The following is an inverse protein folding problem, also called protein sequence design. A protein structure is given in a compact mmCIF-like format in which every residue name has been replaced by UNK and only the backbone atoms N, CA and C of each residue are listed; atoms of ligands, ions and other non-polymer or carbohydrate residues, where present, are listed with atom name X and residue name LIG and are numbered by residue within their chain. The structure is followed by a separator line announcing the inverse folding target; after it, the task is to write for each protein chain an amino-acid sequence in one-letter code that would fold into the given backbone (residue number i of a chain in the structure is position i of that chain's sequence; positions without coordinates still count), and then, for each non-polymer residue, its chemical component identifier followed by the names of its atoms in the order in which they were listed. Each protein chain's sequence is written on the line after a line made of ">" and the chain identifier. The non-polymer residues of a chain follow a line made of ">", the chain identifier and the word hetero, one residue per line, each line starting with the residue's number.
data_IF_414700849439
#
_entry.id   IF_414700849439
#
_cell.length_a   1.000
_cell.length_b   1.000
_cell.length_c   1.000
_cell.angle_alpha   90.00
_cell.angle_beta   90.00
_cell.angle_gamma   90.00
#
_symmetry.space_group_name_H-M   'P 1'
#
loop_
_entity.id
_entity.type
_entity.pdbx_description
1 polymer ?
#
# COMPACT_ATOMS: atom_id res chain seq x y z
N UNK A 1 6.58 -1.32 -17.27
CA UNK A 1 6.40 -1.22 -15.72
C UNK A 1 5.33 -1.46 -15.09
N UNK A 2 5.86 -2.35 -13.99
CA UNK A 2 4.64 -3.10 -13.44
C UNK A 2 3.87 -2.52 -12.42
N UNK A 3 2.72 -1.76 -13.08
CA UNK A 3 2.36 -0.67 -11.77
C UNK A 3 1.74 -1.79 -10.22
N UNK A 4 1.69 -0.99 -9.45
CA UNK A 4 1.19 -2.09 -8.26
C UNK A 4 -0.12 -2.28 -8.09
N UNK A 5 -1.02 -3.49 -8.04
CA UNK A 5 -2.13 -3.44 -8.53
C UNK A 5 -2.82 -4.47 -6.97
N UNK A 6 -3.32 -3.35 -6.29
CA UNK A 6 -4.05 -3.49 -4.92
C UNK A 6 -5.19 -4.16 -5.12
N UNK A 7 -5.84 -5.49 -4.69
CA UNK A 7 -7.46 -5.82 -3.94
C UNK A 7 -7.54 -5.41 -3.11
N UNK A 8 -8.33 -4.27 -3.03
CA UNK A 8 -9.29 -3.77 -1.96
C UNK A 8 -10.36 -4.46 -1.11
N UNK A 9 -10.19 -4.81 -0.15
CA UNK A 9 -11.14 -6.23 0.39
C UNK A 9 -11.43 -5.43 2.01
N UNK A 10 -12.42 -5.10 2.14
CA UNK A 10 -13.09 -4.88 3.88
C UNK A 10 -12.24 -3.54 4.16
N UNK A 11 -11.84 -2.40 3.00
CA UNK A 11 -10.67 -1.12 3.32
C UNK A 11 -12.28 -0.28 3.73
N UNK A 12 -11.70 0.63 5.11
CA UNK A 12 -12.08 1.79 5.11
C UNK A 12 -11.19 2.50 5.76
N UNK A 13 -11.87 4.22 5.59
CA UNK A 13 -11.58 5.17 5.64
C UNK A 13 -12.39 6.38 6.48
N UNK A 14 -11.82 6.61 7.93
CA UNK A 14 -12.80 7.35 8.18
C UNK A 14 -12.48 8.79 9.24
N UNK A 15 -13.35 9.64 8.39
CA UNK A 15 -13.37 10.92 8.54
C UNK A 15 -13.76 11.88 9.53
N UNK A 16 -13.43 12.60 10.41
CA UNK A 16 -14.33 13.22 11.50
C UNK A 16 -13.52 14.60 11.50
N UNK A 17 -14.94 15.26 11.95
CA UNK A 17 -14.80 16.68 12.69
C UNK A 17 -15.86 17.17 13.22
N UNK A 18 -15.18 18.38 14.31
CA UNK A 18 -15.99 18.88 15.30
C UNK A 18 -15.87 20.39 15.39
N UNK A 19 -16.56 21.19 15.09
CA UNK A 19 -15.96 22.26 15.35
C UNK A 19 -16.92 23.08 16.31
N UNK A 20 -16.21 24.25 16.66
CA UNK A 20 -16.64 25.63 17.88
C UNK A 20 -16.53 27.07 17.03
N UNK A 21 -17.61 27.48 17.21
CA UNK A 21 -17.07 28.26 15.89
C UNK A 21 -17.85 29.97 16.74
N UNK A 22 -17.35 30.64 17.36
CA UNK A 22 -17.87 32.25 17.74
C UNK A 22 -17.35 32.97 17.01
N UNK A 23 -18.08 34.61 17.22
CA UNK A 23 -17.62 35.64 16.41
C UNK A 23 -15.92 35.72 16.33
N UNK A 24 -15.08 35.43 17.68
CA UNK A 24 -13.48 35.89 17.85
C UNK A 24 -12.93 34.64 17.66
N UNK A 25 -13.37 33.51 17.61
CA UNK A 25 -12.64 32.16 17.91
C UNK A 25 -13.58 30.95 16.85
N UNK A 26 -12.16 30.36 16.77
CA UNK A 26 -12.66 29.10 15.89
C UNK A 26 -11.89 28.19 16.71
N UNK A 27 -12.30 26.59 17.35
CA UNK A 27 -12.01 25.51 17.52
C UNK A 27 -12.03 24.58 16.58
N UNK A 28 -11.51 23.91 16.02
CA UNK A 28 -11.42 22.87 15.22
C UNK A 28 -11.01 21.61 15.64
N UNK A 29 -11.20 20.43 15.76
CA UNK A 29 -10.74 19.37 16.02
C UNK A 29 -11.49 17.97 14.64
N UNK A 30 -10.08 17.65 14.16
CA UNK A 30 -10.24 16.79 12.72
C UNK A 30 -9.82 15.44 12.79
N UNK A 31 -10.05 14.49 12.61
CA UNK A 31 -9.55 13.16 12.38
C UNK A 31 -9.63 12.25 11.08
N UNK A 32 -8.27 11.44 10.61
CA UNK A 32 -8.75 10.68 9.79
C UNK A 32 -8.15 9.14 10.88
N UNK A 33 -8.83 7.92 10.15
CA UNK A 33 -8.02 6.35 10.44
C UNK A 33 -8.57 5.79 9.28
N UNK A 34 -7.52 5.33 9.32
CA UNK A 34 -7.29 4.06 7.92
C UNK A 34 -7.29 2.86 8.14
N UNK A 35 -7.78 1.94 7.51
CA UNK A 35 -7.88 0.07 7.55
C UNK A 35 -8.03 -0.52 6.28
N UNK A 36 -6.37 -0.82 6.22
CA UNK A 36 -6.90 -1.69 4.71
C UNK A 36 -7.54 -2.80 4.89
N UNK A 37 -8.18 -3.69 6.01
CA UNK A 37 -8.55 -4.70 5.86
C UNK A 37 -7.97 -5.64 5.37
N UNK A 38 -8.27 -6.15 4.21
CA UNK A 38 -7.85 -7.64 4.34
C UNK A 38 -7.42 -7.03 2.35
N UNK A 39 -6.33 -6.10 2.33
CA UNK A 39 -5.90 -5.43 0.94
C UNK A 39 -4.46 -6.47 0.81
N UNK A 40 -4.37 -6.61 -0.53
CA UNK A 40 -3.37 -7.28 -0.89
C UNK A 40 -2.82 -6.82 -1.98
N UNK A 41 -1.43 -6.86 -2.70
CA UNK A 41 -1.08 -6.49 -4.12
C UNK A 41 -0.65 -7.83 -4.81
N UNK A 42 -1.16 -7.34 -6.16
CA UNK A 42 -2.01 -8.68 -6.82
C UNK A 42 -0.14 -9.08 -7.53
N UNK A 43 0.16 -8.43 -7.46
CA UNK A 43 1.40 -8.41 -7.90
C UNK A 43 2.45 -9.57 -7.56
N UNK A 44 3.23 -8.99 -5.93
CA UNK A 44 3.43 -10.01 -4.99
C UNK A 44 2.95 -10.88 -4.95
N UNK A 45 1.21 -11.40 -4.60
CA UNK A 45 0.23 -12.20 -4.83
C UNK A 45 1.11 -13.34 -5.79
N UNK A 46 1.05 -12.91 -6.98
CA UNK A 46 0.85 -13.68 -7.99
C UNK A 46 2.69 -14.50 -7.71
N UNK A 47 3.71 -13.82 -7.44
CA UNK A 47 5.18 -13.97 -6.98
C UNK A 47 5.55 -15.14 -5.82
N UNK A 48 4.67 -14.59 -4.96
CA UNK A 48 4.67 -15.62 -3.94
C UNK A 48 3.58 -16.78 -4.32
N UNK A 49 2.84 -17.05 -4.89
CA UNK A 49 2.08 -18.06 -5.38
C UNK A 49 2.83 -18.69 -6.20
N UNK A 50 3.33 -18.01 -7.24
CA UNK A 50 4.41 -19.55 -7.81
C UNK A 50 5.82 -19.64 -7.28
N UNK A 51 5.97 -19.08 -6.70
CA UNK A 51 7.60 -20.05 -5.61
C UNK A 51 7.12 -20.54 -4.37
N UNK A 52 6.19 -20.55 -3.70
CA UNK A 52 5.27 -21.69 -3.04
C UNK A 52 4.79 -22.81 -3.83
N UNK A 53 4.22 -22.82 -5.39
CA UNK A 53 3.98 -23.78 -5.38
C UNK A 53 5.20 -24.64 -6.34
N UNK A 54 6.35 -24.06 -6.68
CA UNK A 54 7.54 -24.14 -7.71
C UNK A 54 8.82 -23.21 -7.52
N UNK A 55 9.80 -23.31 -6.87
CA UNK A 55 10.62 -22.60 -6.45
C UNK A 55 11.47 -22.25 -8.13
N UNK A 56 11.52 -20.58 -7.91
CA UNK A 56 12.08 -20.32 -9.47
C UNK A 56 13.14 -20.51 -9.94
N UNK A 57 14.37 -21.01 -8.97
CA UNK A 57 15.17 -21.85 -9.14
C UNK A 57 14.79 -23.38 -10.28
N UNK A 58 14.07 -24.07 -9.28
CA UNK A 58 13.64 -25.44 -9.71
C UNK A 58 12.94 -25.25 -11.25
N UNK A 59 12.27 -24.25 -11.56
CA UNK A 59 11.41 -23.60 -13.04
C UNK A 59 12.15 -23.44 -13.67
N UNK A 60 13.59 -22.43 -13.51
CA UNK A 60 14.44 -22.24 -14.75
C UNK A 60 15.78 -23.09 -14.96
N UNK A 61 15.50 -24.45 -13.87
CA UNK A 61 16.16 -25.53 -14.46
C UNK A 61 15.29 -26.75 -15.19
N UNK A 62 14.44 -27.02 -15.01
CA UNK A 62 13.66 -27.55 -15.19
C UNK A 62 13.15 -26.88 -16.82
N UNK A 63 12.81 -25.69 -17.30
CA UNK A 63 12.71 -24.88 -18.26
C UNK A 63 14.02 -25.22 -19.16
N UNK A 64 15.40 -25.25 -18.66
CA UNK A 64 16.46 -25.05 -19.42
C UNK A 64 16.57 -26.21 -19.75
N UNK A 65 16.26 -27.41 -19.62
CA UNK A 65 16.23 -29.02 -19.36
C UNK A 65 15.02 -29.15 -20.77
N UNK A 66 13.83 -28.62 -20.82
CA UNK A 66 13.57 -28.32 -21.57
C UNK A 66 13.66 -27.86 -23.20
N UNK A 67 14.38 -26.47 -22.94
CA UNK A 67 14.63 -25.94 -24.22
C UNK A 67 15.96 -26.79 -24.62
N UNK A 68 17.21 -27.32 -24.01
CA UNK A 68 17.88 -27.69 -24.79
C UNK A 68 17.45 -29.02 -25.05
N UNK A 69 16.25 -30.19 -24.87
CA UNK A 69 15.88 -30.97 -25.30
C UNK A 69 15.36 -30.56 -26.38
N UNK A 70 14.04 -29.73 -26.35
CA UNK A 70 13.91 -28.93 -28.03
C UNK A 70 15.03 -28.63 -28.51
N UNK A 71 16.02 -28.28 -28.79
CA UNK A 71 17.20 -27.85 -29.42
C UNK A 71 17.52 -28.96 -30.07
N UNK A 72 18.11 -29.93 -29.65
CA UNK A 72 18.89 -30.82 -29.53
C UNK A 72 18.44 -31.99 -29.94
N UNK A 73 17.33 -32.78 -28.98
CA UNK A 73 16.67 -33.96 -29.47
C UNK A 73 15.09 -33.81 -30.81
N UNK A 74 14.61 -32.60 -30.69
CA UNK A 74 13.53 -32.21 -31.75
C UNK A 74 14.20 -31.48 -32.43
N UNK A 75 15.55 -31.05 -32.96
CA UNK A 75 15.82 -29.89 -33.91
C UNK A 75 14.94 -28.64 -34.14
N UNK A 76 13.67 -27.98 -32.92
CA UNK A 76 13.62 -27.30 -32.54
C UNK A 76 13.87 -25.70 -32.68
N UNK A 77 13.32 -24.53 -33.72
CA UNK A 77 13.74 -23.18 -33.73
C UNK A 77 13.66 -22.67 -32.03
N UNK A 78 13.89 -21.58 -32.02
CA UNK A 78 13.83 -20.91 -30.81
C UNK A 78 13.01 -20.78 -30.48
N UNK A 79 11.80 -20.09 -30.69
CA UNK A 79 10.54 -19.83 -30.51
C UNK A 79 9.74 -21.40 -29.52
N UNK A 80 9.85 -22.67 -30.47
CA UNK A 80 9.27 -23.70 -30.43
C UNK A 80 10.04 -24.37 -28.94
N UNK A 81 11.35 -24.36 -29.26
CA UNK A 81 12.04 -24.87 -28.11
C UNK A 81 11.62 -24.39 -26.85
N UNK A 82 11.37 -22.61 -26.62
CA UNK A 82 11.61 -22.06 -25.58
C UNK A 82 9.97 -22.55 -25.18
N UNK A 83 8.67 -22.49 -26.19
CA UNK A 83 7.67 -23.18 -25.52
C UNK A 83 7.37 -24.45 -25.01
N UNK A 84 8.57 -25.10 -25.61
CA UNK A 84 8.99 -26.22 -25.13
C UNK A 84 9.54 -26.34 -23.53
N UNK A 85 10.24 -25.78 -23.46
CA UNK A 85 10.47 -25.57 -22.19
C UNK A 85 10.02 -24.92 -21.18
N UNK A 86 8.63 -24.03 -21.44
CA UNK A 86 7.90 -23.57 -20.57
C UNK A 86 7.30 -25.02 -20.11
N UNK A 87 6.86 -25.99 -21.34
CA UNK A 87 5.77 -26.36 -20.52
C UNK A 87 6.50 -27.91 -20.01
N UNK A 88 7.63 -27.37 -20.10
CA UNK A 88 8.58 -29.02 -19.37
C UNK A 88 8.58 -28.17 -17.67
N UNK A 89 8.87 -27.63 -17.40
CA UNK A 89 8.87 -26.46 -16.51
C UNK A 89 7.37 -26.34 -15.33
N UNK A 90 5.96 -25.80 -16.56
CA UNK A 90 5.03 -25.70 -16.20
C UNK A 90 4.33 -27.08 -15.71
N UNK A 91 4.99 -28.06 -16.49
CA UNK A 91 4.46 -29.36 -15.87
C UNK A 91 3.26 -30.22 -16.49
N UNK A 92 2.77 -29.40 -17.94
CA UNK A 92 1.47 -29.03 -18.59
C UNK A 92 1.64 -28.91 -20.21
N UNK A 93 0.89 -29.62 -20.87
CA UNK A 93 1.23 -29.23 -22.28
C UNK A 93 0.35 -28.28 -22.80
N UNK A 94 -0.06 -28.24 -24.23
CA UNK A 94 -0.97 -26.95 -24.43
C UNK A 94 -2.21 -26.97 -24.43
N UNK A 95 -2.72 -28.26 -23.86
CA UNK A 95 -4.32 -28.76 -23.44
C UNK A 95 -4.04 -28.35 -21.99
N UNK A 96 -3.30 -27.95 -21.18
CA UNK A 96 -3.40 -28.52 -19.82
C UNK A 96 -3.21 -29.71 -19.27
N UNK A 97 -2.98 -30.63 -19.71
CA UNK A 97 -2.78 -32.10 -19.48
C UNK A 97 -1.27 -31.99 -18.53
N UNK A 98 -1.33 -32.85 -17.93
CA UNK A 98 -0.42 -33.08 -16.93
C UNK A 98 1.12 -33.83 -17.84
N UNK A 99 2.59 -33.96 -18.09
CA UNK A 99 2.91 -34.38 -18.86
C UNK A 99 3.79 -35.18 -17.71
N UNK A 100 4.30 -35.17 -16.51
CA UNK A 100 4.27 -36.04 -15.82
C UNK A 100 4.17 -35.91 -14.02
N UNK A 101 3.33 -37.26 -14.21
CA UNK A 101 2.70 -37.27 -12.68
C UNK A 101 3.06 -37.37 -11.38
N UNK A 102 4.73 -37.41 -11.45
CA UNK A 102 5.54 -37.72 -10.64
C UNK A 102 5.97 -35.98 -9.79
N UNK A 103 5.69 -35.11 -10.66
CA UNK A 103 6.20 -34.04 -10.51
C UNK A 103 4.98 -32.75 -9.98
N UNK A 104 5.24 -32.19 -9.71
CA UNK A 104 4.25 -30.47 -9.64
C UNK A 104 3.97 -30.18 -10.94
N UNK A 105 2.60 -30.23 -11.09
CA UNK A 105 2.18 -29.33 -12.09
C UNK A 105 1.60 -28.06 -11.48
N UNK A 106 1.51 -26.54 -12.53
CA UNK A 106 1.63 -25.04 -12.73
C UNK A 106 -0.21 -25.93 -11.94
N UNK A 107 -0.45 -24.87 -10.84
CA UNK A 107 -2.02 -25.05 -10.33
C UNK A 107 -3.02 -24.52 -11.51
N UNK A 108 -3.73 -25.47 -11.39
CA UNK A 108 -4.67 -24.57 -12.25
C UNK A 108 -5.78 -23.73 -11.65
N UNK A 109 -6.38 -22.62 -12.27
CA UNK A 109 -6.60 -21.65 -11.68
C UNK A 109 -8.16 -21.92 -11.38
N UNK A 110 -8.53 -21.95 -9.79
CA UNK A 110 -9.58 -22.14 -8.68
C UNK A 110 -9.78 -23.48 -8.15
N UNK A 111 -8.20 -24.01 -8.91
CA UNK A 111 -8.18 -25.11 -7.56
C UNK A 111 -8.53 -25.43 -6.33
N UNK A 112 -7.99 -26.27 -5.56
CA UNK A 112 -8.09 -26.53 -4.04
C UNK A 112 -6.29 -25.99 -3.71
N UNK A 113 -5.50 -26.33 -4.70
CA UNK A 113 -3.93 -25.98 -4.62
C UNK A 113 -4.11 -24.57 -5.04
N UNK A 114 -4.93 -23.87 -5.96
CA UNK A 114 -4.61 -22.46 -6.55
C UNK A 114 -5.23 -21.78 -5.16
N UNK A 115 -6.41 -22.39 -4.34
CA UNK A 115 -7.02 -21.46 -3.65
C UNK A 115 -5.96 -21.84 -2.36
N UNK A 116 -5.67 -22.30 -2.00
CA UNK A 116 -4.80 -22.51 -0.46
C UNK A 116 -3.41 -21.92 -0.89
N UNK A 117 -3.00 -21.88 -1.94
CA UNK A 117 -1.38 -20.76 -2.32
C UNK A 117 -2.25 -19.36 -1.95
N UNK A 118 -3.12 -19.00 -2.94
CA UNK A 118 -3.76 -17.69 -2.69
C UNK A 118 -3.65 -17.37 -1.37
N UNK A 119 -4.96 -18.23 -0.47
CA UNK A 119 -5.21 -17.46 1.18
C UNK A 119 -3.97 -17.98 1.89
N UNK A 120 -2.66 -18.78 1.90
CA UNK A 120 -1.23 -18.39 2.28
C UNK A 120 -1.06 -16.83 2.43
N UNK A 121 -0.58 -16.97 1.01
CA UNK A 121 -0.48 -15.52 0.74
C UNK A 121 -0.94 -14.07 0.97
N UNK A 122 -2.44 -14.08 0.65
CA UNK A 122 -2.79 -13.18 1.47
C UNK A 122 -2.93 -13.03 2.62
N UNK A 123 -3.17 -13.89 3.47
CA UNK A 123 -2.75 -14.08 5.30
C UNK A 123 -1.53 -13.48 5.84
N UNK A 124 -0.76 -13.36 4.72
CA UNK A 124 0.36 -13.48 5.14
C UNK A 124 1.15 -12.12 5.27
N UNK A 125 1.69 -10.94 6.18
CA UNK A 125 2.30 -9.75 5.93
C UNK A 125 3.00 -9.78 4.30
N UNK A 126 2.92 -8.77 3.88
CA UNK A 126 4.16 -8.96 2.55
C UNK A 126 5.75 -8.55 3.03
N UNK A 127 5.65 -8.06 4.34
CA UNK A 127 6.96 -7.78 4.77
C UNK A 127 7.73 -9.14 5.54
N UNK A 128 6.38 -10.23 5.90
CA UNK A 128 6.59 -11.39 5.97
C UNK A 128 7.15 -12.53 4.68
N UNK A 129 6.84 -12.18 3.60
CA UNK A 129 7.07 -12.91 2.32
C UNK A 129 5.50 -13.50 2.12
N UNK A 130 4.89 -12.79 2.25
CA UNK A 130 2.91 -12.73 1.68
C UNK A 130 3.08 -11.59 0.75
N UNK A 131 1.40 -11.26 0.59
CA UNK A 131 1.04 -10.59 -0.23
C UNK A 131 -0.07 -9.55 0.59
N UNK A 132 -0.19 -9.53 1.72
CA UNK A 132 -1.33 -8.45 2.40
C UNK A 132 -0.45 -7.73 2.74
N UNK A 133 -1.39 -6.28 2.55
CA UNK A 133 -0.80 -5.15 2.88
C UNK A 133 -1.98 -4.42 3.68
N UNK A 134 -1.09 -4.02 5.04
CA UNK A 134 -1.19 -3.62 6.36
C UNK A 134 -1.48 -1.87 6.37
N UNK A 135 -2.17 -1.23 6.79
CA UNK A 135 -2.19 0.16 6.86
C UNK A 135 -3.27 0.32 8.08
N UNK A 136 -3.20 0.46 9.02
CA UNK A 136 -4.47 0.98 10.26
C UNK A 136 -3.63 2.48 10.54
N UNK A 137 -3.19 3.35 9.97
CA UNK A 137 -2.69 4.88 10.06
C UNK A 137 -3.65 5.55 10.63
N UNK A 138 -3.88 6.63 11.22
CA UNK A 138 -4.50 7.80 11.86
C UNK A 138 -3.60 8.98 12.10
N UNK A 139 -4.50 9.94 11.97
CA UNK A 139 -4.28 11.88 11.90
C UNK A 139 -5.17 11.74 12.46
N UNK A 140 -4.62 13.01 13.95
CA UNK A 140 -5.82 13.82 14.21
C UNK A 140 -5.12 15.25 14.46
N UNK A 141 -5.86 16.66 14.03
CA UNK A 141 -5.43 17.74 13.94
C UNK A 141 -6.18 18.47 15.05
N UNK A 142 -5.84 19.46 15.89
CA UNK A 142 -6.33 20.88 16.58
C UNK A 142 -5.85 22.04 16.20
N UNK A 143 -6.73 22.48 15.57
CA UNK A 143 -7.05 23.89 15.25
C UNK A 143 -7.06 25.04 15.89
N UNK A 144 -6.95 26.31 16.48
CA UNK A 144 -7.25 27.07 17.30
C UNK A 144 -6.55 28.19 16.56
N UNK A 145 -8.06 29.59 16.56
CA UNK A 145 -7.81 31.01 15.90
C UNK A 145 -8.79 31.54 16.88
N UNK A 146 -7.97 32.63 17.22
CA UNK A 146 -8.68 34.06 17.99
C UNK A 146 -8.56 34.93 17.65
N UNK A 147 -9.32 35.91 17.14
CA UNK A 147 -8.97 37.24 16.77
C UNK A 147 -9.87 37.41 18.03
N UNK A 148 -8.44 39.37 18.48
CA UNK A 148 -8.46 40.11 19.24
C UNK A 148 -8.98 41.46 19.06
N UNK A 149 -9.61 41.43 17.86
CA UNK A 149 -10.43 42.70 17.44
C UNK A 149 -11.50 43.50 18.29
N UNK A 150 -12.15 42.90 19.29
CA UNK A 150 -13.02 42.52 20.71
C UNK A 150 -12.42 43.48 21.95
N UNK A 151 -10.95 43.39 22.03
CA UNK A 151 -10.54 43.31 22.97
C UNK A 151 -9.95 44.73 23.02
N UNK A 152 -8.99 44.69 21.73
CA UNK A 152 -8.50 45.75 20.96
C UNK A 152 -8.92 46.52 20.01
N UNK A 153 -9.38 47.61 20.26
CA UNK A 153 -9.90 48.46 18.95
C UNK A 153 -8.91 48.79 18.10
N UNK A 154 -7.85 49.44 18.40
CA UNK A 154 -6.90 50.32 17.47
C UNK A 154 -5.99 49.65 16.72
N UNK A 155 -6.11 48.17 16.39
CA UNK A 155 -5.41 47.05 15.23
C UNK A 155 -6.29 45.78 15.94
N UNK A 156 -6.43 45.35 14.23
CA UNK A 156 -6.61 43.39 14.34
C UNK A 156 -5.26 42.72 14.27
N UNK A 157 -5.69 42.25 15.85
CA UNK A 157 -4.44 40.80 15.93
C UNK A 157 -5.22 39.51 15.76
N UNK A 158 -4.48 38.79 15.60
CA UNK A 158 -5.18 37.40 14.85
C UNK A 158 -3.81 36.03 15.48
N UNK A 159 -4.33 34.99 16.69
CA UNK A 159 -3.56 34.63 17.22
C UNK A 159 -3.46 33.10 16.20
N UNK A 160 -3.26 32.08 16.24
CA UNK A 160 -3.48 31.16 15.56
C UNK A 160 -2.71 29.79 16.22
N UNK A 161 -2.51 28.77 16.89
CA UNK A 161 -2.27 27.66 16.63
C UNK A 161 -2.86 26.40 16.07
N UNK A 162 -1.51 25.46 15.88
CA UNK A 162 -2.28 24.01 15.52
C UNK A 162 -1.61 23.11 15.87
N UNK A 163 -2.15 22.03 16.37
CA UNK A 163 -1.60 20.45 16.68
C UNK A 163 -1.80 19.46 16.18
N UNK A 164 -1.14 18.87 15.07
CA UNK A 164 -1.13 17.42 14.77
C UNK A 164 -0.68 16.44 15.00
N UNK A 165 -1.02 15.29 15.40
CA UNK A 165 -0.33 14.07 15.62
C UNK A 165 -0.49 12.88 14.92
N UNK A 166 0.16 12.15 13.96
CA UNK A 166 -0.01 11.35 12.84
C UNK A 166 0.43 9.71 13.62
N UNK A 167 -0.29 9.06 13.48
CA UNK A 167 0.24 7.68 13.93
C UNK A 167 0.47 6.50 12.47
N UNK A 168 1.36 6.31 12.02
CA UNK A 168 1.99 5.02 11.26
C UNK A 168 2.07 4.13 11.29
N UNK A 169 0.85 3.03 10.92
CA UNK A 169 0.87 1.67 11.57
C UNK A 169 0.64 0.53 10.37
N UNK A 170 1.75 0.68 9.76
CA UNK A 170 1.64 -0.09 8.23
C UNK A 170 2.46 -2.13 9.03
N UNK A 171 2.63 -2.03 9.95
CA UNK A 171 3.52 -3.71 10.22
C UNK A 171 4.42 -3.85 9.56
N UNK A 172 5.35 -2.94 8.91
CA UNK A 172 6.32 -3.37 8.23
C UNK A 172 5.55 -3.28 6.63
N UNK A 173 4.58 -3.22 5.87
CA UNK A 173 4.36 -3.16 4.88
C UNK A 173 4.11 -1.82 3.57
N UNK A 174 4.21 -0.94 4.08
CA UNK A 174 4.56 -0.13 3.62
C UNK A 174 5.43 0.94 3.87
N UNK A 175 5.33 1.24 5.59
CA UNK A 175 7.05 1.78 5.95
C UNK A 175 7.67 0.78 7.29
N UNK A 176 8.70 1.77 7.31
CA UNK A 176 9.87 0.90 8.13
C UNK A 176 9.33 0.99 9.54
N UNK A 177 8.11 0.31 10.17
CA UNK A 177 7.80 0.36 11.00
C UNK A 177 7.42 -1.15 11.70
N UNK A 178 6.87 -1.79 12.47
CA UNK A 178 6.89 -2.75 13.03
C UNK A 178 5.66 -3.17 13.77
N UNK A 179 5.08 -4.14 13.88
CA UNK A 179 3.61 -4.64 14.34
C UNK A 179 3.88 -4.58 15.96
N UNK A 180 3.17 -3.31 16.21
CA UNK A 180 3.02 -3.12 18.13
C UNK A 180 3.67 -2.34 18.03
N UNK A 181 4.62 -1.01 17.20
CA UNK A 181 5.76 -0.17 17.76
C UNK A 181 5.44 0.56 16.30
N UNK A 182 4.22 1.11 16.37
CA UNK A 182 3.96 2.41 15.03
C UNK A 182 4.76 3.47 14.90
N UNK A 183 4.81 4.23 14.21
CA UNK A 183 5.83 5.30 14.03
C UNK A 183 4.34 6.73 14.18
N UNK A 184 5.45 7.41 15.63
CA UNK A 184 4.35 8.60 15.75
C UNK A 184 5.14 10.01 15.84
N UNK A 185 4.76 10.59 14.80
CA UNK A 185 4.75 11.71 14.01
C UNK A 185 3.77 13.38 15.22
N UNK A 186 4.45 14.54 15.99
CA UNK A 186 4.07 15.03 16.70
C UNK A 186 4.44 16.87 15.95
N UNK A 187 3.65 17.24 15.11
CA UNK A 187 3.93 18.76 14.71
C UNK A 187 2.55 19.91 15.53
N UNK A 188 3.56 21.01 16.10
CA UNK A 188 3.11 22.03 16.59
C UNK A 188 3.82 23.06 15.64
N UNK A 189 2.61 24.20 15.33
CA UNK A 189 2.64 25.15 14.68
C UNK A 189 1.47 25.92 15.36
N UNK A 190 2.57 27.46 15.07
CA UNK A 190 1.72 29.07 15.53
C UNK A 190 1.83 30.08 15.26
N UNK A 191 1.19 30.97 14.87
CA UNK A 191 1.18 32.34 13.96
C UNK A 191 0.81 33.57 14.63
N UNK A 192 1.03 34.77 14.65
CA UNK A 192 0.10 35.91 15.04
C UNK A 192 0.50 36.73 13.65
N UNK A 193 -0.52 37.29 13.54
CA UNK A 193 -0.83 38.42 12.56
C UNK A 193 -1.22 39.63 12.91
N UNK A 194 -0.80 41.19 12.60
CA UNK A 194 -1.28 41.83 12.93
C UNK A 194 -1.50 42.60 11.74
N UNK A 195 -2.89 43.21 11.74
CA UNK A 195 -3.02 44.21 10.90
C UNK A 195 -3.45 45.63 11.23
N UNK A 196 -3.11 46.52 10.83
CA UNK A 196 -3.29 48.38 10.89
C UNK A 196 -3.76 49.03 9.88
N UNK A 197 -4.49 49.36 10.02
CA UNK A 197 -5.27 50.30 8.84
C UNK A 197 -4.27 51.58 8.20
N UNK A 198 -3.06 52.15 9.08
CA UNK A 198 -2.72 52.91 9.03
C UNK A 198 -0.73 52.47 7.98
N UNK A 199 -0.95 50.98 8.03
CA UNK A 199 -0.28 50.75 6.99
C UNK A 199 -0.95 50.53 5.66
N UNK A 200 -2.03 50.51 5.58
CA UNK A 200 -2.79 50.11 3.78
C UNK A 200 -3.07 51.59 3.27
N UNK A 201 -3.05 52.49 4.24
CA UNK A 201 -3.21 53.56 3.49
C UNK A 201 -1.71 54.23 2.76
N UNK A 202 -0.66 54.14 3.49
CA UNK A 202 0.40 54.37 3.24
C UNK A 202 0.99 53.62 2.52
N UNK A 203 1.25 52.39 1.78
CA UNK A 203 1.59 51.37 1.31
C UNK A 203 1.09 51.07 -0.08
N UNK A 204 -0.29 51.50 -0.08
CA UNK A 204 -1.16 51.15 -1.25
C UNK A 204 -2.11 52.80 -1.35
N UNK A 205 -1.12 54.05 -1.99
CA UNK A 205 -2.04 54.85 -2.21
C UNK A 205 -3.31 55.19 -3.53
#
# INVERSE_FOLDING_TARGET
>A
SAQNRFSLTNFSIYNYKAEIQTKNMLLRFSGANENSGETYDAGTLAIQMNEAWKSSEIWYQDFFTGFITGKLAYAMDDEAASKYGRMVADNIDEFGNILDSSKPSLPKYDSDLFNSLKNEAIMKNIANGGARVIDKSAMYNLDFNYNFSDIISSFNLLFGANFKYTVINSEGSIFYDKPGDPQEIYEIGAFLQYTDSWASERLFP
#
